data_IF_995320202199
#
_entry.id   IF_995320202199
#
_cell.length_a   1.000
_cell.length_b   1.000
_cell.length_c   1.000
_cell.angle_alpha   90.00
_cell.angle_beta   90.00
_cell.angle_gamma   90.00
#
_symmetry.space_group_name_H-M   'P 1'
#
loop_
_entity.id
_entity.type
_entity.pdbx_description
1 polymer ?
#
# COMPACT_ATOMS: atom_id res chain seq x y z
N UNK A 1 -18.39 4.57 5.40
CA UNK A 1 -16.95 5.36 5.21
C UNK A 1 -15.62 5.63 6.83
N UNK A 2 -15.03 4.27 6.60
CA UNK A 2 -14.21 4.29 7.67
C UNK A 2 -13.05 5.16 7.61
N UNK A 3 -13.13 6.55 8.01
CA UNK A 3 -11.76 7.42 8.41
C UNK A 3 -11.22 7.18 9.57
N UNK A 4 -9.90 5.99 8.81
CA UNK A 4 -8.76 5.80 10.03
C UNK A 4 -8.39 7.12 10.60
N UNK A 5 -8.53 7.01 12.17
CA UNK A 5 -7.49 7.92 12.91
C UNK A 5 -6.47 7.87 12.57
N UNK A 6 -5.43 8.68 12.31
CA UNK A 6 -4.24 8.68 12.98
C UNK A 6 -3.43 7.65 14.41
N UNK A 7 -4.17 8.03 15.34
CA UNK A 7 -4.08 7.65 16.68
C UNK A 7 -4.36 5.26 16.41
N UNK A 8 -5.61 5.24 15.64
CA UNK A 8 -5.60 3.75 15.52
C UNK A 8 -4.25 3.33 14.47
N UNK A 9 -4.38 4.41 13.74
CA UNK A 9 -2.87 3.61 12.59
C UNK A 9 -1.63 3.48 13.47
N UNK A 10 -1.36 4.14 14.22
CA UNK A 10 -0.19 4.10 15.10
C UNK A 10 -0.34 3.17 16.13
N UNK A 11 -1.43 2.50 16.96
CA UNK A 11 -1.49 1.52 17.66
C UNK A 11 -1.85 0.15 16.48
N UNK A 12 -1.58 0.05 15.35
CA UNK A 12 -1.65 -1.33 14.26
C UNK A 12 -0.03 -1.19 14.53
N UNK A 13 0.95 -0.07 14.19
CA UNK A 13 2.31 -0.21 13.74
C UNK A 13 2.83 -0.96 15.14
N UNK A 14 3.93 -2.02 14.60
CA UNK A 14 4.91 -2.30 15.70
C UNK A 14 5.69 -1.38 16.31
N UNK A 15 6.42 -1.21 17.27
CA UNK A 15 7.57 -0.55 17.81
C UNK A 15 8.80 -0.28 17.06
N UNK A 16 8.97 -0.94 16.28
CA UNK A 16 9.89 -1.44 15.07
C UNK A 16 10.31 -0.15 14.35
N UNK A 17 8.82 0.59 13.71
CA UNK A 17 8.22 1.05 12.94
C UNK A 17 8.35 2.61 13.85
N UNK A 18 9.35 3.84 12.74
CA UNK A 18 9.29 5.17 13.42
C UNK A 18 7.09 5.60 13.41
N UNK A 19 6.32 5.17 14.26
CA UNK A 19 4.87 5.06 14.36
C UNK A 19 4.04 6.27 14.00
N UNK A 20 4.69 6.95 14.58
CA UNK A 20 4.28 8.50 14.74
C UNK A 20 4.45 8.97 13.22
N UNK A 21 5.69 9.10 12.31
CA UNK A 21 5.76 9.32 11.10
C UNK A 21 4.96 8.49 10.57
N UNK A 22 5.30 7.45 10.42
CA UNK A 22 4.42 6.40 9.75
C UNK A 22 2.63 6.25 9.25
N UNK A 23 2.57 6.80 10.71
CA UNK A 23 0.92 6.74 10.91
C UNK A 23 0.53 7.90 10.50
N UNK A 24 1.29 9.19 10.36
CA UNK A 24 0.85 10.31 9.96
C UNK A 24 1.07 10.46 8.14
N UNK A 25 1.64 9.72 7.69
CA UNK A 25 1.82 9.85 6.17
C UNK A 25 1.19 8.63 5.64
N UNK A 26 0.84 7.47 6.54
CA UNK A 26 -0.39 6.76 5.98
C UNK A 26 -1.67 7.99 6.12
N UNK A 27 -2.21 8.46 6.88
CA UNK A 27 -3.46 9.30 7.90
C UNK A 27 -3.38 10.10 6.41
N UNK A 28 -2.51 10.49 5.91
CA UNK A 28 -2.19 11.93 4.70
C UNK A 28 -2.92 11.17 3.80
N UNK A 29 -2.27 10.08 3.12
CA UNK A 29 -2.45 9.07 2.04
C UNK A 29 -3.91 8.73 1.80
N UNK A 30 -5.01 8.52 3.15
CA UNK A 30 -5.77 8.09 3.02
C UNK A 30 -6.85 9.42 3.02
N UNK A 31 -6.20 10.50 3.38
CA UNK A 31 -6.86 11.61 3.05
C UNK A 31 -7.28 11.69 2.04
N UNK A 32 -6.89 11.11 0.73
CA UNK A 32 -6.47 11.61 -0.88
C UNK A 32 -7.33 10.72 -1.37
N UNK A 33 -7.27 9.40 -0.79
CA UNK A 33 -6.99 7.78 -1.36
C UNK A 33 -8.20 7.30 -0.46
N UNK A 34 -9.46 7.18 -0.25
CA UNK A 34 -10.20 7.08 0.97
C UNK A 34 -10.68 5.39 0.89
N UNK A 35 -10.25 5.09 -0.51
CA UNK A 35 -10.11 3.23 -0.95
C UNK A 35 -9.26 2.33 -0.49
N UNK A 36 -8.48 3.50 -0.04
CA UNK A 36 -7.34 2.43 0.73
C UNK A 36 -7.42 2.41 2.39
N UNK A 37 -7.00 0.95 2.42
CA UNK A 37 -6.68 0.52 3.99
C UNK A 37 -5.55 -0.09 4.24
N UNK A 38 -5.60 0.80 5.77
CA UNK A 38 -4.56 0.20 6.27
C UNK A 38 -4.48 -1.02 6.85
N UNK A 39 -3.55 -2.35 6.44
CA UNK A 39 -3.49 -3.76 7.31
C UNK A 39 -2.42 -3.82 7.74
N UNK A 40 -1.74 -4.68 8.68
CA UNK A 40 -0.90 -5.17 9.20
C UNK A 40 -1.66 -6.91 8.32
N UNK A 41 -0.07 -6.99 7.80
CA UNK A 41 -0.42 -8.40 7.01
C UNK A 41 0.67 -9.26 6.84
N UNK A 42 1.42 -10.62 6.33
CA UNK A 42 2.39 -11.11 6.18
C UNK A 42 3.12 -11.22 4.77
N UNK A 43 4.06 -10.14 5.18
CA UNK A 43 4.63 -10.16 3.31
C UNK A 43 5.74 -11.41 3.92
N UNK A 44 5.70 -12.08 2.20
CA UNK A 44 6.93 -13.15 2.26
C UNK A 44 8.16 -12.29 1.01
N UNK A 45 9.21 -12.44 1.26
CA UNK A 45 10.31 -11.72 0.48
C UNK A 45 10.61 -12.65 -0.68
N UNK A 46 10.82 -12.25 -1.75
CA UNK A 46 12.04 -13.33 -2.95
C UNK A 46 12.73 -14.64 -2.23
N UNK A 47 13.33 -14.07 -1.17
CA UNK A 47 14.19 -15.09 -0.67
C UNK A 47 13.50 -16.35 -0.12
N UNK A 48 12.22 -16.15 0.30
CA UNK A 48 11.09 -16.93 1.09
C UNK A 48 10.90 -16.61 2.48
N UNK A 49 11.98 -15.76 2.79
CA UNK A 49 11.58 -14.56 4.42
C UNK A 49 10.17 -14.43 4.44
N UNK A 50 9.54 -14.28 5.68
CA UNK A 50 8.44 -13.61 5.79
C UNK A 50 8.34 -12.60 7.16
N UNK A 51 7.70 -11.72 6.97
CA UNK A 51 7.25 -10.31 7.63
C UNK A 51 5.99 -10.19 7.98
N UNK A 52 5.83 -9.61 9.30
CA UNK A 52 4.46 -8.50 9.48
C UNK A 52 4.75 -7.01 8.75
N UNK A 53 4.51 -7.00 8.09
CA UNK A 53 4.45 -5.31 7.74
C UNK A 53 3.15 -4.71 7.69
N UNK A 54 3.07 -3.48 7.55
CA UNK A 54 1.91 -2.64 7.44
C UNK A 54 1.54 -2.61 5.78
N UNK A 55 0.35 -2.76 5.45
CA UNK A 55 0.17 -2.11 4.01
C UNK A 55 -0.99 -1.52 3.51
N UNK A 56 -1.26 -0.62 2.24
CA UNK A 56 -2.25 0.15 2.35
C UNK A 56 -2.82 -0.40 0.96
N UNK A 57 -3.63 -1.40 1.28
CA UNK A 57 -4.63 -2.20 0.06
C UNK A 57 -5.94 -1.38 -0.50
N UNK A 58 -6.18 -1.27 -1.46
CA UNK A 58 -7.42 -1.00 -2.20
C UNK A 58 -7.06 -0.28 -3.66
N UNK A 59 -7.99 0.45 -4.10
CA UNK A 59 -8.06 1.34 -4.75
C UNK A 59 -7.38 2.93 -5.15
N UNK A 60 -6.59 3.48 -6.07
CA UNK A 60 -6.58 4.66 -6.66
C UNK A 60 -7.43 5.31 -7.84
N UNK A 61 -7.84 6.12 -7.92
CA UNK A 61 -8.27 6.40 -9.36
C UNK A 61 -6.79 7.10 -10.21
N UNK A 62 -7.20 6.76 -11.25
CA UNK A 62 -5.94 6.65 -12.24
C UNK A 62 -6.81 7.13 -13.87
N UNK A 63 -6.07 8.47 -14.60
CA UNK A 63 -6.83 8.93 -15.24
C UNK A 63 -6.02 8.40 -16.56
N UNK A 64 -6.70 7.88 -17.64
CA UNK A 64 -6.18 7.01 -18.74
C UNK A 64 -6.83 7.23 -20.10
N UNK A 65 -6.79 8.24 -20.58
CA UNK A 65 -7.40 8.84 -22.27
C UNK A 65 -8.62 9.08 -21.60
N UNK A 66 -8.78 10.27 -20.67
CA UNK A 66 -10.39 11.26 -20.34
C UNK A 66 -10.84 10.16 -19.81
N UNK A 67 -10.74 8.90 -19.17
CA UNK A 67 -11.76 8.11 -18.37
C UNK A 67 -10.56 7.25 -17.33
N UNK A 68 -11.18 7.92 -15.76
CA UNK A 68 -10.88 7.40 -14.53
C UNK A 68 -10.81 6.23 -14.10
N UNK A 69 -10.01 5.29 -13.94
CA UNK A 69 -9.77 3.91 -13.53
C UNK A 69 -9.52 3.61 -11.66
N UNK A 70 -10.24 3.21 -11.51
CA UNK A 70 -10.02 2.76 -9.75
C UNK A 70 -9.07 1.45 -9.98
N UNK A 71 -7.78 1.71 -10.03
CA UNK A 71 -6.55 0.99 -10.01
C UNK A 71 -6.00 -0.11 -8.86
N UNK A 72 -6.53 -1.16 -8.79
CA UNK A 72 -6.24 -2.10 -7.38
C UNK A 72 -4.41 -2.15 -7.57
N UNK A 73 -4.21 -1.56 -6.06
CA UNK A 73 -3.02 -1.43 -5.67
C UNK A 73 -2.60 -2.03 -4.12
N UNK A 74 -1.11 -2.33 -3.94
CA UNK A 74 -0.77 -2.76 -2.61
C UNK A 74 0.18 -2.27 -2.37
N UNK A 75 0.58 -0.99 -1.03
CA UNK A 75 1.53 -0.56 -0.83
C UNK A 75 2.27 -1.42 0.47
N UNK A 76 3.28 -1.99 0.60
CA UNK A 76 4.08 -2.52 1.26
C UNK A 76 4.77 -1.41 2.31
N UNK A 77 4.79 -1.16 3.43
CA UNK A 77 5.63 -0.15 4.48
C UNK A 77 6.65 -1.09 5.15
N UNK A 78 7.67 -0.95 5.13
CA UNK A 78 8.83 -1.67 5.60
C UNK A 78 9.46 -0.60 7.05
N UNK A 79 9.41 -1.42 8.11
CA UNK A 79 10.06 -0.57 9.33
C UNK A 79 11.06 0.51 9.10
N UNK A 80 11.95 0.24 8.52
CA UNK A 80 13.25 1.00 7.63
C UNK A 80 12.58 2.47 7.16
N UNK A 81 10.94 2.24 6.81
CA UNK A 81 10.42 3.59 6.30
C UNK A 81 10.45 5.02 6.80
N UNK A 82 10.76 5.92 6.65
CA UNK A 82 10.93 6.29 5.04
C UNK A 82 12.43 6.10 4.51
N UNK A 83 13.68 5.41 5.15
CA UNK A 83 14.77 5.35 4.78
C UNK A 83 14.81 4.00 3.32
N UNK A 84 13.65 3.59 3.13
CA UNK A 84 13.32 2.47 2.37
C UNK A 84 12.24 3.01 1.73
N UNK A 85 11.80 2.76 0.35
CA UNK A 85 10.41 3.51 -0.13
C UNK A 85 9.33 1.92 -0.09
N UNK A 86 8.28 2.06 -0.01
CA UNK A 86 7.27 1.11 0.00
C UNK A 86 7.52 -0.03 -1.21
N UNK A 87 7.01 -0.60 -1.09
CA UNK A 87 7.65 -2.15 -2.47
C UNK A 87 5.71 -1.63 -2.61
N UNK A 88 5.55 -1.82 -3.95
CA UNK A 88 4.39 -1.39 -4.78
C UNK A 88 4.00 -2.59 -5.90
N UNK A 89 2.55 -3.02 -5.40
CA UNK A 89 2.19 -4.07 -6.36
C UNK A 89 0.88 -3.77 -6.71
N UNK A 90 0.78 -4.37 -8.38
CA UNK A 90 -0.79 -3.99 -8.67
C UNK A 90 -1.64 -5.61 -8.26
N UNK A 91 -3.00 -5.24 -7.90
CA UNK A 91 -4.04 -6.25 -7.37
C UNK A 91 -5.03 -6.77 -8.28
N UNK A 92 -4.88 -7.35 -9.69
CA UNK A 92 -5.59 -6.89 -10.50
C UNK A 92 -6.87 -7.91 -10.28
N UNK A 93 -8.39 -7.36 -10.60
CA UNK A 93 -9.31 -8.73 -10.87
C UNK A 93 -8.74 -9.38 -11.46
N UNK A 94 -10.05 -10.29 -11.68
CA UNK A 94 -10.43 -11.94 -12.66
C UNK A 94 -10.22 -10.64 -13.79
N UNK A 95 -10.93 -9.62 -14.24
CA UNK A 95 -11.17 -9.09 -15.80
C UNK A 95 -10.30 -8.16 -16.10
N UNK A 96 -9.20 -8.28 -15.39
CA UNK A 96 -8.00 -7.24 -15.64
C UNK A 96 -6.77 -8.35 -15.82
N UNK A 97 -6.20 -7.81 -16.78
CA UNK A 97 -4.96 -8.19 -16.85
C UNK A 97 -3.52 -6.84 -16.70
N UNK A 98 -2.35 -7.86 -16.25
CA UNK A 98 -1.47 -6.75 -16.23
C UNK A 98 -0.18 -6.68 -17.75
N UNK A 99 -0.30 -5.59 -17.88
CA UNK A 99 0.29 -5.01 -19.53
C UNK A 99 1.98 -5.27 -18.33
N UNK A 100 2.93 -5.36 -18.96
CA UNK A 100 3.92 -5.07 -18.41
C UNK A 100 4.76 -4.26 -19.75
N UNK A 101 5.58 -3.62 -18.82
CA UNK A 101 6.16 -2.24 -19.40
C UNK A 101 7.03 -1.93 -18.36
N UNK A 102 7.65 -0.73 -18.69
CA UNK A 102 9.08 -0.33 -17.81
C UNK A 102 9.51 0.11 -16.59
N UNK A 103 8.30 -0.07 -16.02
CA UNK A 103 7.95 0.46 -14.63
C UNK A 103 7.02 -0.79 -13.88
N UNK A 104 6.51 -2.04 -14.69
CA UNK A 104 5.75 -2.97 -14.56
C UNK A 104 6.16 -4.18 -14.47
N UNK A 105 6.72 -5.21 -13.69
CA UNK A 105 7.21 -6.65 -14.06
C UNK A 105 6.32 -7.60 -13.92
N UNK A 106 6.92 -8.63 -14.29
CA UNK A 106 6.28 -10.15 -14.68
C UNK A 106 5.55 -10.35 -13.23
N UNK A 107 5.99 -10.26 -12.04
CA UNK A 107 5.17 -10.14 -10.45
C UNK A 107 4.59 -9.20 -10.40
N UNK A 108 4.16 -8.55 -11.43
CA UNK A 108 2.86 -7.13 -11.15
C UNK A 108 3.39 -6.17 -10.57
#
# INVERSE_FOLDING_TARGET
MSSYCENTIKKMLPKAYFQKHVAHEINVALTYFTNLVPVMDKYVYNNGTTKNLMSLTGTIPVMINNTTYNIPICLWIEESYPQTAPICYLKPTQEMMIITGQYISSSG
#
